data_IF_878539912332
#
_entry.id   IF_878539912332
#
_cell.length_a   1.000
_cell.length_b   1.000
_cell.length_c   1.000
_cell.angle_alpha   90.00
_cell.angle_beta   90.00
_cell.angle_gamma   90.00
#
_symmetry.space_group_name_H-M   'P 1'
#
loop_
_entity.id
_entity.type
_entity.pdbx_description
1 polymer ?
#
# COMPACT_ATOMS: atom_id res chain seq x y z
N UNK A 1 3.93 -17.96 10.54
CA UNK A 1 3.41 -17.72 8.78
C UNK A 1 4.02 -17.68 8.44
N UNK A 2 4.17 -18.47 7.37
CA UNK A 2 5.28 -19.19 6.15
C UNK A 2 4.64 -18.32 5.14
N UNK A 3 6.17 -17.49 4.11
CA UNK A 3 5.98 -16.88 3.13
C UNK A 3 5.61 -17.66 1.93
N UNK A 4 4.29 -17.21 1.45
CA UNK A 4 3.10 -17.60 0.38
C UNK A 4 4.49 -17.25 -1.22
N UNK A 5 4.47 -15.62 -0.97
CA UNK A 5 4.89 -15.38 -1.93
C UNK A 5 6.38 -14.41 -1.78
N UNK A 6 7.09 -13.83 -2.62
CA UNK A 6 8.58 -12.80 -2.15
C UNK A 6 8.03 -11.77 -3.29
N UNK A 7 7.28 -10.71 -2.87
CA UNK A 7 7.42 -9.38 -3.52
C UNK A 7 8.55 -8.95 -3.54
N UNK A 8 9.31 -8.58 -2.93
CA UNK A 8 10.78 -7.87 -2.79
C UNK A 8 11.44 -8.20 -1.49
N UNK A 9 12.55 -7.93 -1.49
CA UNK A 9 13.06 -7.14 0.32
C UNK A 9 12.04 -7.52 1.46
N UNK A 10 11.51 -6.25 1.32
CA UNK A 10 10.50 -5.35 1.91
C UNK A 10 8.90 -6.10 2.34
N UNK A 11 8.44 -6.83 0.96
CA UNK A 11 7.08 -7.26 1.10
C UNK A 11 7.03 -8.79 0.48
N UNK A 12 6.18 -9.04 1.38
CA UNK A 12 5.52 -10.61 0.66
C UNK A 12 4.38 -11.15 1.11
N UNK A 13 3.94 -12.35 0.90
CA UNK A 13 2.30 -12.93 0.80
C UNK A 13 2.84 -13.61 1.43
N UNK A 14 1.81 -13.97 2.55
CA UNK A 14 1.58 -15.20 3.40
C UNK A 14 0.14 -15.52 3.53
N UNK A 15 -0.03 -16.25 3.96
CA UNK A 15 -2.04 -17.10 4.74
C UNK A 15 -1.99 -16.89 6.29
N UNK A 16 -3.31 -16.52 6.28
CA UNK A 16 -3.11 -16.51 8.03
C UNK A 16 -5.05 -16.91 7.81
N UNK A 17 -5.34 -18.04 8.92
CA UNK A 17 -6.50 -17.99 9.09
C UNK A 17 -7.35 -18.25 7.51
N UNK A 18 -6.65 -18.87 6.83
CA UNK A 18 -7.08 -19.12 5.21
C UNK A 18 -7.50 -18.04 4.26
N UNK A 19 -6.69 -16.60 4.91
CA UNK A 19 -6.44 -15.47 4.14
C UNK A 19 -5.69 -14.85 3.81
N UNK A 20 -5.30 -14.55 2.34
CA UNK A 20 -4.07 -13.90 2.31
C UNK A 20 -3.94 -12.67 2.91
N UNK A 21 -2.56 -12.48 3.56
CA UNK A 21 -2.14 -10.98 3.90
C UNK A 21 -0.66 -10.79 3.21
N UNK A 22 -0.52 -9.69 3.46
CA UNK A 22 0.54 -9.01 2.82
C UNK A 22 1.01 -8.34 3.74
N UNK A 23 2.56 -9.06 4.06
CA UNK A 23 3.09 -8.78 5.16
C UNK A 23 4.60 -7.97 5.13
N UNK A 24 4.51 -6.93 5.83
CA UNK A 24 5.71 -5.48 5.00
C UNK A 24 6.41 -5.78 6.47
N UNK A 25 7.75 -5.12 6.21
CA UNK A 25 9.25 -4.79 6.95
C UNK A 25 10.18 -4.99 6.58
N UNK A 26 11.13 -4.04 6.87
CA UNK A 26 12.56 -3.60 6.29
C UNK A 26 12.98 -4.81 6.57
N UNK A 27 13.72 -5.26 5.20
CA UNK A 27 14.24 -6.77 5.47
C UNK A 27 13.69 -8.03 5.24
N UNK A 28 12.87 -7.85 5.37
CA UNK A 28 11.66 -9.28 5.90
C UNK A 28 11.44 -10.21 4.85
N UNK A 29 12.07 -9.99 4.00
CA UNK A 29 12.34 -11.22 3.19
C UNK A 29 13.77 -11.52 2.70
N UNK A 30 14.88 -10.70 3.37
CA UNK A 30 16.22 -10.58 2.93
C UNK A 30 16.96 -12.12 3.62
N UNK A 31 17.37 -12.57 2.27
CA UNK A 31 18.18 -14.17 2.37
C UNK A 31 17.19 -15.17 2.79
N UNK A 32 15.72 -14.54 2.28
CA UNK A 32 14.43 -16.09 3.00
C UNK A 32 14.64 -16.34 1.74
N UNK A 33 13.53 -17.58 1.48
CA UNK A 33 12.85 -18.20 0.28
C UNK A 33 11.54 -18.50 0.90
N UNK A 34 10.57 -18.90 -0.56
CA UNK A 34 9.13 -19.40 0.08
C UNK A 34 9.37 -20.75 0.38
N UNK A 35 8.19 -21.01 1.07
CA UNK A 35 7.88 -21.76 2.34
C UNK A 35 8.93 -21.40 3.47
N UNK A 36 9.59 -20.61 3.90
CA UNK A 36 10.17 -20.54 5.27
C UNK A 36 9.23 -19.67 6.38
N UNK A 37 9.54 -19.87 7.39
CA UNK A 37 8.95 -18.70 8.24
C UNK A 37 9.51 -17.47 8.51
N UNK A 38 8.43 -16.61 8.86
CA UNK A 38 8.88 -14.64 8.93
C UNK A 38 8.64 -15.17 10.52
N UNK A 39 9.89 -14.27 10.85
CA UNK A 39 9.83 -14.20 12.58
C UNK A 39 9.08 -12.91 12.37
N UNK A 40 8.00 -12.75 13.39
CA UNK A 40 7.31 -11.66 13.73
C UNK A 40 7.78 -10.69 14.17
N UNK A 41 8.75 -10.19 14.79
CA UNK A 41 9.42 -9.12 14.93
C UNK A 41 10.21 -8.29 14.01
N UNK A 42 10.16 -9.02 12.45
CA UNK A 42 10.20 -8.17 10.97
C UNK A 42 9.06 -7.43 10.74
N UNK A 43 7.94 -7.82 11.05
CA UNK A 43 6.55 -7.30 10.95
C UNK A 43 6.50 -6.39 10.91
N UNK A 44 6.44 -5.06 10.29
CA UNK A 44 5.98 -3.72 10.76
C UNK A 44 4.49 -3.34 10.47
N UNK A 45 4.26 -4.22 9.27
CA UNK A 45 2.94 -3.82 8.52
C UNK A 45 2.12 -5.42 8.57
N UNK A 46 0.51 -5.37 8.56
CA UNK A 46 -0.17 -6.66 7.92
C UNK A 46 -1.53 -6.01 7.59
N UNK A 47 -1.75 -6.40 6.06
CA UNK A 47 -2.59 -6.08 5.80
C UNK A 47 -3.59 -7.06 4.94
N UNK A 48 -4.86 -7.28 5.70
CA UNK A 48 -5.80 -8.38 5.21
C UNK A 48 -5.93 -8.16 3.94
N UNK A 49 -6.02 -9.03 2.85
CA UNK A 49 -6.31 -8.95 1.66
C UNK A 49 -8.20 -9.77 1.66
N UNK A 50 -9.24 -8.88 1.66
CA UNK A 50 -10.36 -9.45 1.21
C UNK A 50 -10.76 -10.18 -0.46
N UNK A 51 -11.11 -11.82 -0.08
CA UNK A 51 -10.93 -12.00 -1.25
C UNK A 51 -11.43 -11.58 -2.61
N UNK A 52 -12.40 -10.01 -2.93
CA UNK A 52 -12.51 -9.86 -3.84
C UNK A 52 -11.64 -8.73 -4.36
N UNK A 53 -10.70 -8.46 -3.45
CA UNK A 53 -9.31 -7.74 -3.90
C UNK A 53 -7.89 -8.24 -4.14
N UNK A 54 -8.16 -9.30 -3.82
CA UNK A 54 -6.89 -10.38 -3.69
C UNK A 54 -6.28 -10.19 -4.99
N UNK A 55 -6.63 -10.44 -5.87
CA UNK A 55 -6.18 -10.42 -7.66
C UNK A 55 -5.56 -9.21 -8.23
N UNK A 56 -6.50 -8.07 -7.64
CA UNK A 56 -5.51 -6.57 -8.15
C UNK A 56 -4.52 -6.70 -7.39
N UNK A 57 -4.35 -7.00 -6.12
CA UNK A 57 -3.10 -6.65 -5.18
C UNK A 57 -2.09 -7.90 -5.98
N UNK A 58 -1.67 -8.97 -6.33
CA UNK A 58 -1.26 -9.75 -6.78
C UNK A 58 0.18 -9.44 -8.16
N UNK A 59 -0.88 -7.97 -9.00
CA UNK A 59 -0.61 -7.63 -10.14
C UNK A 59 0.34 -6.36 -9.69
N UNK A 60 0.28 -5.42 -8.15
CA UNK A 60 0.63 -4.27 -8.39
C UNK A 60 2.41 -4.70 -7.92
N UNK A 61 3.09 -3.96 -8.64
CA UNK A 61 4.31 -3.38 -8.09
C UNK A 61 4.93 -3.51 -7.02
N UNK A 62 5.55 -4.31 -6.35
CA UNK A 62 6.18 -4.13 -4.55
C UNK A 62 6.17 -2.59 -4.13
N UNK A 63 6.91 -1.80 -4.91
CA UNK A 63 7.35 -0.46 -4.98
C UNK A 63 6.12 0.46 -4.48
N UNK A 64 4.89 0.00 -5.49
CA UNK A 64 3.49 0.48 -5.54
C UNK A 64 2.97 0.30 -3.63
N UNK A 65 3.21 -0.58 -3.18
CA UNK A 65 2.96 -0.94 -2.09
C UNK A 65 3.54 -0.12 -1.18
N UNK A 66 4.73 -0.52 -1.18
CA UNK A 66 5.47 0.60 -0.11
C UNK A 66 5.46 1.84 -0.16
N UNK A 67 5.34 2.64 -1.55
CA UNK A 67 4.83 3.87 -1.66
C UNK A 67 3.68 4.25 -0.49
N UNK A 68 2.28 3.48 -1.30
CA UNK A 68 1.31 3.47 -0.33
C UNK A 68 1.14 3.12 1.15
N UNK A 69 1.91 2.43 1.82
CA UNK A 69 2.04 2.36 2.73
C UNK A 69 2.93 3.09 3.51
N UNK A 70 3.75 4.12 2.83
CA UNK A 70 4.39 5.44 3.34
C UNK A 70 3.43 6.48 3.39
N UNK A 71 2.32 6.60 2.23
CA UNK A 71 1.59 7.99 2.35
C UNK A 71 0.37 7.28 3.82
N UNK A 72 -0.13 6.44 3.45
CA UNK A 72 -0.95 6.12 4.87
C UNK A 72 -0.12 6.10 5.96
N UNK A 73 0.93 5.88 6.56
CA UNK A 73 1.56 6.28 7.86
C UNK A 73 1.53 7.72 8.13
N UNK A 74 1.91 8.62 6.86
CA UNK A 74 2.05 9.74 7.09
C UNK A 74 0.40 10.60 6.78
N UNK A 75 -0.33 9.81 6.15
CA UNK A 75 -1.69 10.56 6.83
C UNK A 75 -2.13 9.99 8.42
N UNK A 76 -1.82 8.62 8.46
CA UNK A 76 -2.25 8.47 9.96
C UNK A 76 -1.71 9.01 11.42
N UNK A 77 -0.54 9.54 10.57
CA UNK A 77 0.11 10.71 11.99
C UNK A 77 -0.25 11.57 11.81
N UNK A 78 -0.61 12.67 10.26
CA UNK A 78 -0.88 13.93 10.08
C UNK A 78 -2.81 14.07 10.69
N UNK A 79 -3.22 13.18 10.08
CA UNK A 79 -4.45 13.19 10.32
C UNK A 79 -5.03 13.04 11.88
N UNK A 80 -3.63 12.60 12.63
CA UNK A 80 -4.55 12.11 13.89
C UNK A 80 -5.65 10.90 14.16
N UNK A 81 -6.14 10.36 13.17
CA UNK A 81 -7.27 9.63 12.99
C UNK A 81 -6.68 7.88 12.36
N UNK A 82 -7.49 7.21 12.78
CA UNK A 82 -7.41 5.37 12.80
C UNK A 82 -8.56 5.66 11.12
N UNK A 83 -6.96 4.82 10.11
CA UNK A 83 -7.09 4.90 8.91
C UNK A 83 -7.34 3.62 8.73
N UNK A 84 -8.91 2.87 8.11
CA UNK A 84 -9.22 1.73 7.67
C UNK A 84 -7.91 1.12 6.75
N UNK A 85 -7.97 -0.28 6.85
CA UNK A 85 -6.59 -0.73 6.36
C UNK A 85 -7.47 -1.06 4.77
N UNK A 86 -8.06 -1.09 4.60
CA UNK A 86 -8.85 -0.54 3.12
C UNK A 86 -8.55 0.74 2.35
N UNK A 87 -8.02 1.90 3.04
CA UNK A 87 -7.18 3.14 2.63
C UNK A 87 -6.19 2.43 2.13
N UNK A 88 -5.35 1.84 2.30
CA UNK A 88 -4.13 1.10 1.95
C UNK A 88 -4.62 0.36 0.50
N UNK A 89 -5.33 -0.50 0.30
CA UNK A 89 -5.37 -1.04 -1.19
C UNK A 89 -6.01 0.56 -2.34
N UNK A 90 -6.91 1.00 -1.55
CA UNK A 90 -7.58 2.08 -2.01
C UNK A 90 -6.45 3.25 -2.62
N UNK A 91 -5.42 3.65 -2.04
CA UNK A 91 -3.96 4.44 -2.23
C UNK A 91 -3.05 3.20 -3.18
N UNK A 92 -3.34 1.84 -3.07
CA UNK A 92 -2.09 1.12 -3.79
C UNK A 92 -3.13 1.17 -5.55
N UNK A 93 -4.03 0.69 -5.52
CA UNK A 93 -4.86 1.17 -6.53
C UNK A 93 -4.97 2.29 -7.61
N UNK A 94 -4.80 3.41 -6.55
CA UNK A 94 -4.95 4.72 -7.36
C UNK A 94 -3.65 4.92 -7.70
N UNK A 95 -2.90 4.95 -7.50
CA UNK A 95 -1.05 5.38 -7.46
C UNK A 95 -1.17 4.15 -9.08
N UNK A 96 -1.66 3.01 -8.86
CA UNK A 96 -0.59 2.26 -10.03
C UNK A 96 -1.65 2.73 -10.73
N UNK A 97 -2.91 3.07 -11.39
CA UNK A 97 -3.77 3.49 -12.21
C UNK A 97 -3.18 4.80 -12.57
N UNK A 98 -2.48 5.67 -11.79
CA UNK A 98 -2.16 6.94 -12.09
C UNK A 98 -0.55 6.52 -12.80
N UNK A 99 0.52 5.44 -12.36
CA UNK A 99 1.25 5.57 -13.13
C UNK A 99 0.50 4.19 -14.20
N UNK A 100 0.16 4.07 -14.88
CA UNK A 100 -0.44 3.14 -16.17
C UNK A 100 -1.30 4.34 -16.92
N UNK A 101 -1.70 5.28 -16.34
CA UNK A 101 -2.10 6.55 -17.05
C UNK A 101 -0.90 7.41 -17.57
N UNK A 102 0.44 7.66 -16.77
CA UNK A 102 1.18 8.41 -17.10
C UNK A 102 2.21 7.52 -18.16
N UNK A 103 2.31 5.94 -18.14
CA UNK A 103 2.73 5.44 -19.75
C UNK A 103 2.18 5.81 -20.69
N UNK A 104 0.74 5.75 -20.83
CA UNK A 104 -0.04 6.03 -21.84
C UNK A 104 -0.09 7.76 -22.38
N UNK A 105 0.62 8.21 -22.11
CA UNK A 105 0.83 10.23 -21.75
C UNK A 105 -0.33 10.61 -21.46
N UNK A 106 -1.43 9.90 -20.64
CA UNK A 106 -2.49 10.55 -20.09
C UNK A 106 -2.54 11.36 -18.91
N UNK A 107 -2.79 12.62 -19.31
CA UNK A 107 -2.67 13.55 -17.79
C UNK A 107 -4.01 14.16 -17.79
N UNK A 108 -4.40 13.90 -16.45
CA UNK A 108 -5.60 14.39 -15.96
C UNK A 108 -5.52 15.18 -15.10
N UNK A 109 -6.71 16.51 -15.52
CA UNK A 109 -6.88 18.06 -15.10
C UNK A 109 -8.23 17.67 -13.91
N UNK A 110 -7.43 17.79 -11.95
CA UNK A 110 -8.30 17.83 -11.27
C UNK A 110 -9.08 19.63 -11.02
N UNK A 111 -10.41 19.58 -11.63
CA UNK A 111 -11.09 20.48 -11.75
C UNK A 111 -11.61 21.21 -10.26
N UNK A 112 -11.57 20.53 -9.67
CA UNK A 112 -11.87 20.79 -7.85
C UNK A 112 -10.81 20.89 -7.10
N UNK A 113 -9.43 21.14 -7.26
CA UNK A 113 -8.39 21.79 -6.77
C UNK A 113 -8.35 22.38 -5.88
N UNK A 114 -9.01 23.61 -6.32
CA UNK A 114 -9.65 24.66 -5.19
C UNK A 114 -10.66 24.41 -4.31
N UNK A 115 -10.92 24.05 -4.62
CA UNK A 115 -12.80 22.84 -3.33
C UNK A 115 -11.69 22.07 -2.46
N UNK A 116 -11.15 21.25 -2.81
CA UNK A 116 -10.42 19.97 -2.24
C UNK A 116 -9.86 21.28 -1.32
N UNK A 117 -8.19 22.32 -1.97
CA UNK A 117 -8.00 23.06 -0.89
C UNK A 117 -8.60 23.78 0.36
N UNK A 118 -9.86 24.20 -0.31
CA UNK A 118 -10.41 25.24 0.72
C UNK A 118 -11.10 24.45 1.47
N UNK A 119 -11.95 23.02 1.54
CA UNK A 119 -12.68 22.52 2.16
C UNK A 119 -11.90 21.36 3.02
N UNK A 120 -11.07 20.94 2.93
CA UNK A 120 -10.13 19.70 3.12
C UNK A 120 -8.38 20.39 3.31
N UNK A 121 -7.90 20.93 4.11
CA UNK A 121 -6.82 21.70 4.10
C UNK A 121 -5.59 20.49 4.74
N UNK A 122 -5.98 19.94 5.58
CA UNK A 122 -5.19 18.87 6.05
C UNK A 122 -5.02 18.17 5.27
N UNK A 123 -6.29 17.21 5.12
CA UNK A 123 -6.08 16.11 3.72
C UNK A 123 -5.29 16.49 2.38
N UNK A 124 -5.08 17.92 2.42
CA UNK A 124 -4.62 18.95 1.09
C UNK A 124 -2.99 18.18 1.58
N UNK A 125 -2.79 18.59 2.18
CA UNK A 125 -1.15 18.73 2.63
C UNK A 125 -0.77 17.34 2.91
N UNK A 126 -1.59 16.03 3.43
CA UNK A 126 -1.38 14.85 3.31
C UNK A 126 -1.19 14.58 1.57
N UNK A 127 -2.17 15.10 1.14
CA UNK A 127 -1.84 14.96 -0.52
C UNK A 127 -0.73 15.23 -1.44
N UNK A 128 -0.27 16.39 -0.86
CA UNK A 128 1.02 17.05 -1.59
C UNK A 128 2.27 16.12 -0.74
N UNK A 129 2.29 15.39 0.20
CA UNK A 129 3.67 14.47 0.73
C UNK A 129 3.90 13.59 -0.40
N UNK A 130 2.93 13.03 -0.92
CA UNK A 130 2.28 11.84 -2.26
C UNK A 130 2.71 12.32 -3.58
N UNK A 131 3.22 13.69 -3.35
CA UNK A 131 3.44 13.63 -4.99
C UNK A 131 4.94 13.34 -5.61
#
# INVERSE_FOLDING_TARGET
>A
MLISKILNNNVVISEEDQEEVILMGRGLAFGRKVGQEIPDELIEKRYVLSENRRQLLMELPAEVMEMSDKIISFAREKLQKKLKDTAFLAMADHIHGVLLRLEDDIYLKNFLMWDIKRFFPIEFEVGQYAK
#
